data_IF_010304066375
#
_entry.id   IF_010304066375
#
_cell.length_a   1.000
_cell.length_b   1.000
_cell.length_c   1.000
_cell.angle_alpha   90.00
_cell.angle_beta   90.00
_cell.angle_gamma   90.00
#
_symmetry.space_group_name_H-M   'P 1'
#
loop_
_entity.id
_entity.type
_entity.pdbx_description
1 polymer ?
#
# COMPACT_ATOMS: atom_id res chain seq x y z
N UNK A 1 -74.92 -42.77 42.58
CA UNK A 1 -75.69 -41.72 42.19
C UNK A 1 -74.60 -40.26 41.07
N UNK A 2 -75.20 -40.23 40.34
CA UNK A 2 -74.48 -39.44 39.29
C UNK A 2 -74.88 -37.72 39.03
N UNK A 3 -73.65 -36.80 39.94
CA UNK A 3 -74.66 -35.66 39.46
C UNK A 3 -74.16 -35.02 38.25
N UNK A 4 -75.33 -34.60 37.35
CA UNK A 4 -75.36 -33.96 36.01
C UNK A 4 -74.98 -32.58 36.37
N UNK A 5 -73.95 -31.58 35.77
CA UNK A 5 -73.53 -30.35 35.85
C UNK A 5 -73.84 -30.01 34.80
N UNK A 6 -74.80 -28.67 35.25
CA UNK A 6 -75.60 -27.76 34.26
C UNK A 6 -75.14 -26.66 33.90
N UNK A 7 -74.10 -26.75 32.78
CA UNK A 7 -73.56 -25.80 32.77
C UNK A 7 -74.27 -24.57 31.42
N UNK A 8 -74.31 -23.10 32.11
CA UNK A 8 -74.99 -22.14 31.46
C UNK A 8 -74.22 -22.07 29.67
N UNK A 9 -75.26 -21.76 28.81
CA UNK A 9 -74.27 -21.51 27.21
C UNK A 9 -74.05 -20.10 27.50
N UNK A 10 -73.87 -19.23 28.28
CA UNK A 10 -73.37 -17.63 28.49
C UNK A 10 -72.15 -18.26 28.75
N UNK A 11 -71.78 -19.23 29.73
CA UNK A 11 -70.14 -19.58 30.39
C UNK A 11 -69.24 -20.45 29.41
N UNK A 12 -70.10 -20.90 28.13
CA UNK A 12 -69.50 -21.71 27.20
C UNK A 12 -68.70 -20.88 25.87
N UNK A 13 -69.80 -19.73 25.81
CA UNK A 13 -69.53 -18.70 24.94
C UNK A 13 -68.62 -17.65 25.46
N UNK A 14 -68.54 -17.15 26.46
CA UNK A 14 -67.25 -16.08 27.27
C UNK A 14 -65.61 -17.11 26.91
N UNK A 15 -65.85 -18.32 27.39
CA UNK A 15 -64.84 -19.52 27.80
C UNK A 15 -64.32 -19.82 26.40
N UNK A 16 -64.92 -19.77 25.01
CA UNK A 16 -64.95 -19.91 23.64
C UNK A 16 -63.91 -19.01 23.09
N UNK A 17 -64.76 -17.02 23.34
CA UNK A 17 -64.38 -15.91 23.25
C UNK A 17 -62.68 -15.98 23.68
N UNK A 18 -62.79 -16.26 24.77
CA UNK A 18 -61.49 -15.98 25.65
C UNK A 18 -60.42 -16.83 24.87
N UNK A 19 -60.83 -18.16 24.49
CA UNK A 19 -59.95 -19.33 24.17
C UNK A 19 -59.41 -18.98 22.71
N UNK A 20 -60.28 -18.30 22.01
CA UNK A 20 -59.99 -17.27 20.72
C UNK A 20 -58.96 -16.19 20.77
N UNK A 21 -59.53 -15.19 21.96
CA UNK A 21 -58.29 -14.32 22.28
C UNK A 21 -57.26 -15.01 22.47
N UNK A 22 -57.03 -15.76 23.40
CA UNK A 22 -55.53 -16.56 23.71
C UNK A 22 -54.47 -17.05 22.56
N UNK A 23 -55.41 -17.70 22.12
CA UNK A 23 -54.86 -18.45 20.43
C UNK A 23 -54.27 -17.26 19.78
N UNK A 24 -55.48 -16.58 19.59
CA UNK A 24 -54.85 -14.76 18.80
C UNK A 24 -53.51 -14.40 19.06
N UNK A 25 -53.38 -14.28 20.45
CA UNK A 25 -52.36 -13.55 21.22
C UNK A 25 -51.00 -14.39 21.28
N UNK A 26 -51.17 -16.00 20.92
CA UNK A 26 -49.94 -16.88 21.45
C UNK A 26 -49.68 -16.68 19.85
N UNK A 27 -50.55 -16.95 18.62
CA UNK A 27 -50.18 -16.74 17.41
C UNK A 27 -49.33 -15.95 17.22
N UNK A 28 -49.78 -14.30 17.00
CA UNK A 28 -49.24 -12.81 17.10
C UNK A 28 -47.67 -12.42 17.66
N UNK A 29 -48.04 -13.07 18.69
CA UNK A 29 -45.87 -13.65 19.29
C UNK A 29 -45.13 -14.61 18.54
N UNK A 30 -45.83 -16.03 18.19
CA UNK A 30 -44.59 -16.41 17.38
C UNK A 30 -44.38 -15.81 16.20
N UNK A 31 -45.45 -15.08 15.52
CA UNK A 31 -45.26 -14.38 14.34
C UNK A 31 -44.15 -13.47 14.72
N UNK A 32 -44.61 -12.73 15.63
CA UNK A 32 -43.17 -11.72 16.07
C UNK A 32 -41.61 -12.32 16.68
N UNK A 33 -41.58 -12.93 16.96
CA UNK A 33 -40.33 -13.96 17.50
C UNK A 33 -39.76 -14.35 16.19
N UNK A 34 -40.51 -14.96 15.13
CA UNK A 34 -40.21 -15.47 13.75
C UNK A 34 -39.39 -14.12 13.43
N UNK A 35 -40.16 -12.83 13.72
CA UNK A 35 -39.92 -11.92 12.26
C UNK A 35 -39.11 -11.45 13.16
N UNK A 36 -38.29 -10.88 14.73
CA UNK A 36 -37.20 -10.76 15.41
C UNK A 36 -35.74 -12.12 14.82
N UNK A 37 -36.35 -13.27 15.07
CA UNK A 37 -35.21 -13.99 14.92
C UNK A 37 -34.61 -13.93 13.83
N UNK A 38 -35.51 -13.64 12.56
CA UNK A 38 -35.24 -13.35 11.30
C UNK A 38 -33.87 -11.95 10.82
N UNK A 39 -34.73 -11.01 11.61
CA UNK A 39 -33.70 -9.83 11.47
C UNK A 39 -32.20 -10.04 12.22
N UNK A 40 -32.43 -10.82 13.73
CA UNK A 40 -31.09 -10.97 14.61
C UNK A 40 -30.02 -12.10 13.52
N UNK A 41 -30.63 -12.64 12.66
CA UNK A 41 -29.75 -13.40 11.53
C UNK A 41 -29.25 -12.69 10.62
N UNK A 42 -30.47 -11.88 10.08
CA UNK A 42 -29.39 -10.93 9.01
C UNK A 42 -28.69 -9.85 9.46
N UNK A 43 -28.72 -9.34 10.70
CA UNK A 43 -27.92 -8.53 11.42
C UNK A 43 -26.63 -9.22 11.74
N UNK A 44 -26.35 -10.54 12.48
CA UNK A 44 -25.23 -11.14 12.32
C UNK A 44 -24.64 -11.80 10.92
N UNK A 45 -25.15 -11.55 10.17
CA UNK A 45 -25.03 -12.17 9.00
C UNK A 45 -24.16 -11.14 8.17
N UNK A 46 -24.78 -9.79 7.88
CA UNK A 46 -23.77 -8.38 7.85
C UNK A 46 -23.11 -8.35 8.62
N UNK A 47 -23.20 -8.74 10.22
CA UNK A 47 -21.44 -8.83 11.01
C UNK A 47 -20.52 -9.65 10.28
N UNK A 48 -20.91 -10.80 10.23
CA UNK A 48 -19.92 -11.57 9.44
C UNK A 48 -18.93 -10.95 8.48
N UNK A 49 -20.24 -10.96 7.77
CA UNK A 49 -19.55 -10.44 6.08
C UNK A 49 -18.56 -9.16 6.31
N UNK A 50 -18.89 -7.80 7.07
CA UNK A 50 -18.32 -6.79 7.55
C UNK A 50 -16.98 -7.04 8.23
N UNK A 51 -17.27 -7.90 8.94
CA UNK A 51 -15.38 -8.84 9.80
C UNK A 51 -15.04 -9.32 8.66
N UNK A 52 -14.95 -10.15 7.62
CA UNK A 52 -14.66 -10.92 6.97
C UNK A 52 -13.84 -9.43 6.00
N UNK A 53 -14.94 -9.13 5.40
CA UNK A 53 -14.33 -7.51 4.99
C UNK A 53 -12.75 -6.65 5.29
N UNK A 54 -13.37 -6.51 6.87
CA UNK A 54 -12.41 -5.74 7.62
C UNK A 54 -10.55 -6.53 7.73
N UNK A 55 -10.94 -8.24 7.63
CA UNK A 55 -10.13 -8.89 8.09
C UNK A 55 -9.40 -9.07 6.30
N UNK A 56 -10.21 -8.96 5.27
CA UNK A 56 -9.41 -9.00 4.19
C UNK A 56 -8.77 -7.57 3.56
N UNK A 57 -9.32 -6.76 3.98
CA UNK A 57 -8.76 -5.54 4.17
C UNK A 57 -7.30 -5.40 4.79
N UNK A 58 -7.17 -5.65 6.14
CA UNK A 58 -6.06 -5.56 7.22
C UNK A 58 -5.02 -6.57 6.14
N UNK A 59 -5.61 -8.02 5.74
CA UNK A 59 -4.45 -8.68 4.98
C UNK A 59 -3.69 -7.99 3.77
N UNK A 60 -4.44 -6.95 3.35
CA UNK A 60 -4.12 -6.32 2.04
C UNK A 60 -3.02 -5.13 2.48
N UNK A 61 -3.42 -4.60 3.88
CA UNK A 61 -2.77 -3.32 4.22
C UNK A 61 -1.23 -4.27 4.56
N UNK A 62 -1.07 -4.96 4.66
CA UNK A 62 0.04 -5.96 5.64
C UNK A 62 0.44 -6.38 4.19
N UNK A 63 -0.15 -6.94 3.28
CA UNK A 63 1.04 -7.38 1.96
C UNK A 63 1.23 -5.88 1.45
N UNK A 64 0.88 -5.29 1.53
CA UNK A 64 1.03 -3.78 0.75
C UNK A 64 2.67 -2.76 1.26
N UNK A 65 2.17 -3.20 2.88
CA UNK A 65 3.70 -2.77 3.63
C UNK A 65 4.82 -3.59 3.27
N UNK A 66 4.51 -4.97 3.41
CA UNK A 66 5.46 -5.84 3.29
C UNK A 66 6.21 -5.70 1.70
N UNK A 67 5.42 -5.78 0.79
CA UNK A 67 6.03 -4.86 -0.98
C UNK A 67 6.72 -3.72 -0.90
N UNK A 68 6.40 -2.91 -0.10
CA UNK A 68 6.68 -1.52 -0.04
C UNK A 68 7.97 -1.27 0.92
N UNK A 69 7.79 -2.51 1.47
CA UNK A 69 9.35 -2.43 2.49
C UNK A 69 10.16 -3.36 1.56
N UNK A 70 9.93 -4.25 0.73
CA UNK A 70 10.76 -4.59 0.25
C UNK A 70 11.51 -3.91 -1.27
N UNK A 71 10.90 -3.25 -1.60
CA UNK A 71 10.69 -2.09 -2.59
C UNK A 71 11.61 -1.09 -2.67
N UNK A 72 11.71 -0.71 -1.00
CA UNK A 72 12.34 0.62 -0.65
C UNK A 72 13.85 -0.31 0.53
N UNK A 73 13.81 -1.53 0.31
CA UNK A 73 14.66 -1.52 1.48
C UNK A 73 16.27 -1.53 1.37
N UNK A 74 16.59 -0.78 -0.21
CA UNK A 74 17.93 -0.41 -0.34
C UNK A 74 17.99 1.02 -0.49
N UNK A 75 17.14 1.30 -0.07
CA UNK A 75 17.35 3.19 -0.28
C UNK A 75 17.70 3.56 0.85
N UNK A 76 18.76 4.87 0.38
CA UNK A 76 19.21 5.25 1.47
C UNK A 76 18.50 5.68 2.89
N UNK A 77 17.67 6.33 2.52
CA UNK A 77 16.67 6.96 3.44
C UNK A 77 16.18 5.75 4.22
N UNK A 78 15.84 4.44 4.01
CA UNK A 78 15.94 3.93 5.25
C UNK A 78 16.57 2.81 5.80
N UNK A 79 18.44 2.91 5.36
CA UNK A 79 19.37 2.25 5.95
C UNK A 79 19.71 3.00 6.74
N UNK A 80 19.38 2.71 8.21
CA UNK A 80 20.06 3.04 9.34
C UNK A 80 21.38 3.14 9.47
N UNK A 81 21.79 1.87 9.25
CA UNK A 81 23.63 1.77 9.36
C UNK A 81 24.42 3.02 7.71
N UNK A 82 23.61 2.89 6.81
CA UNK A 82 24.19 3.71 5.49
C UNK A 82 24.36 5.27 6.28
N UNK A 83 23.13 5.40 6.95
CA UNK A 83 22.99 7.29 7.50
C UNK A 83 24.01 7.14 8.50
N UNK A 84 23.83 6.42 9.70
CA UNK A 84 25.03 6.64 10.64
C UNK A 84 26.30 6.53 9.84
N UNK A 85 26.80 6.10 8.67
CA UNK A 85 27.72 5.88 7.86
C UNK A 85 28.42 6.84 7.02
N UNK A 86 27.49 8.56 6.78
CA UNK A 86 27.66 9.79 6.78
C UNK A 86 27.64 10.70 7.45
N UNK A 87 26.82 10.79 8.60
CA UNK A 87 26.35 11.28 9.45
C UNK A 87 27.77 11.69 9.94
N UNK A 88 29.00 10.77 9.79
CA UNK A 88 30.41 10.92 10.28
C UNK A 88 30.89 11.58 9.96
N UNK A 89 30.84 12.16 8.25
CA UNK A 89 31.43 13.10 7.68
C UNK A 89 31.47 14.20 8.03
N UNK A 90 29.99 14.75 8.03
CA UNK A 90 29.54 16.53 8.22
C UNK A 90 28.21 16.37 9.40
N UNK A 91 27.86 15.36 10.97
CA UNK A 91 26.96 15.25 11.12
C UNK A 91 25.58 15.20 10.64
N UNK A 92 24.52 15.39 11.54
CA UNK A 92 22.88 14.98 11.07
C UNK A 92 22.66 16.16 9.91
N UNK A 93 23.08 15.68 8.64
CA UNK A 93 22.06 16.37 7.21
C UNK A 93 20.93 15.80 7.27
N UNK A 94 19.47 16.69 7.49
CA UNK A 94 18.59 16.01 6.36
C UNK A 94 18.65 15.89 4.91
N UNK A 95 18.55 15.32 4.35
CA UNK A 95 18.58 15.04 2.67
C UNK A 95 19.67 14.36 2.51
N UNK A 96 20.54 14.03 2.56
CA UNK A 96 21.32 13.21 2.30
C UNK A 96 21.53 12.40 0.99
N UNK A 97 19.96 11.63 0.12
CA UNK A 97 19.87 11.46 -0.57
C UNK A 97 19.81 12.81 -1.79
N UNK A 98 18.51 14.00 -1.27
CA UNK A 98 18.46 14.70 -2.18
C UNK A 98 20.06 15.64 -2.91
N UNK A 99 20.94 15.53 -2.01
CA UNK A 99 22.10 16.29 -1.84
C UNK A 99 23.06 15.52 -3.07
N UNK A 100 22.79 14.22 -2.35
CA UNK A 100 23.82 13.46 -4.03
C UNK A 100 23.53 13.12 -5.38
N UNK A 101 21.81 13.31 -5.15
CA UNK A 101 21.04 13.38 -6.52
C UNK A 101 21.10 14.18 -7.21
N UNK A 102 21.11 15.62 -6.88
CA UNK A 102 21.37 16.60 -7.17
C UNK A 102 23.42 17.06 -7.68
N UNK A 103 24.18 16.68 -6.41
CA UNK A 103 25.37 16.89 -7.36
C UNK A 103 25.54 15.93 -8.50
N UNK A 104 24.62 14.83 -8.70
CA UNK A 104 25.03 13.91 -9.55
C UNK A 104 24.18 14.60 -10.85
N UNK A 105 23.23 14.86 -10.72
CA UNK A 105 22.26 16.15 -11.82
C UNK A 105 22.96 17.31 -12.33
N UNK A 106 23.93 17.74 -11.64
CA UNK A 106 24.87 19.06 -11.78
C UNK A 106 25.72 18.68 -12.35
N UNK A 107 26.24 17.29 -12.72
CA UNK A 107 27.31 16.92 -13.45
C UNK A 107 26.70 16.73 -15.51
N UNK A 108 25.95 17.17 -15.41
CA UNK A 108 25.23 17.42 -16.68
C UNK A 108 25.26 19.06 -17.14
N UNK A 109 26.33 19.29 -18.34
CA UNK A 109 26.88 20.18 -18.51
C UNK A 109 25.99 20.95 -19.12
N UNK A 110 26.05 22.26 -19.55
CA UNK A 110 24.96 23.04 -20.15
C UNK A 110 25.06 22.99 -21.38
N UNK A 111 26.59 22.75 -22.32
CA UNK A 111 26.64 22.21 -23.23
C UNK A 111 27.92 21.17 -23.48
N UNK A 112 28.01 19.83 -24.81
CA UNK A 112 28.76 18.94 -24.23
C UNK A 112 28.04 17.65 -23.61
N UNK A 113 29.58 16.62 -23.88
CA UNK A 113 28.75 15.41 -23.34
C UNK A 113 28.96 15.42 -21.58
N UNK A 114 28.18 14.34 -21.09
CA UNK A 114 28.73 14.58 -19.72
C UNK A 114 29.72 13.30 -19.16
N UNK A 115 30.93 13.93 -18.80
CA UNK A 115 31.92 12.99 -18.58
C UNK A 115 31.56 12.01 -17.98
N UNK A 116 30.28 11.87 -17.45
CA UNK A 116 30.73 10.34 -16.35
C UNK A 116 29.95 9.06 -16.90
N UNK A 117 29.27 9.90 -18.23
CA UNK A 117 28.83 8.96 -19.36
C UNK A 117 29.57 8.03 -20.28
N UNK A 118 30.09 6.95 -20.73
CA UNK A 118 31.23 6.60 -21.12
C UNK A 118 30.95 6.12 -22.98
N UNK A 119 29.43 7.01 -23.38
CA UNK A 119 29.12 6.93 -24.52
C UNK A 119 28.47 7.86 -25.05
N UNK A 120 28.20 8.66 -26.35
CA UNK A 120 28.11 9.38 -27.11
C UNK A 120 26.97 9.35 -27.21
N UNK A 121 25.68 10.17 -27.35
CA UNK A 121 24.55 10.41 -27.96
C UNK A 121 24.31 10.20 -29.24
N UNK A 122 23.63 9.80 -29.83
CA UNK A 122 23.65 10.12 -31.17
C UNK A 122 22.27 11.24 -32.03
N UNK A 123 21.54 11.36 -30.99
CA UNK A 123 20.76 12.75 -31.27
C UNK A 123 21.43 13.92 -30.69
N UNK A 124 22.22 14.08 -29.73
CA UNK A 124 22.43 14.66 -28.64
C UNK A 124 23.07 14.25 -27.17
N UNK A 125 24.08 15.24 -26.93
CA UNK A 125 24.22 15.25 -25.27
C UNK A 125 23.68 14.17 -24.59
N UNK A 126 23.94 12.86 -24.27
CA UNK A 126 22.82 12.01 -23.08
C UNK A 126 23.30 12.77 -21.48
N UNK A 127 21.90 12.47 -21.20
CA UNK A 127 22.09 13.72 -19.53
C UNK A 127 21.41 12.55 -18.49
N UNK A 128 21.67 12.70 -17.43
CA UNK A 128 20.95 12.03 -16.45
C UNK A 128 19.74 12.64 -16.42
N UNK A 129 18.48 11.52 -15.52
CA UNK A 129 17.34 12.14 -15.55
C UNK A 129 16.84 11.69 -14.04
N UNK A 130 16.52 9.97 -13.88
CA UNK A 130 16.18 9.20 -12.86
C UNK A 130 17.47 8.78 -12.11
N UNK A 131 17.37 9.02 -10.64
CA UNK A 131 18.63 8.57 -9.87
C UNK A 131 17.93 8.15 -8.49
N UNK A 132 18.40 7.13 -8.17
CA UNK A 132 18.32 6.53 -6.88
C UNK A 132 19.45 6.22 -5.87
N UNK A 133 19.57 6.73 -4.73
CA UNK A 133 20.85 6.43 -4.06
C UNK A 133 20.38 5.10 -3.45
N UNK A 134 21.28 3.73 -3.02
CA UNK A 134 21.34 2.99 -2.69
C UNK A 134 22.64 3.21 -1.63
N UNK A 135 22.12 2.52 -0.54
CA UNK A 135 22.88 2.35 0.83
C UNK A 135 24.10 3.75 1.22
N UNK A 136 24.75 3.10 1.33
CA UNK A 136 26.02 4.45 1.56
C UNK A 136 26.94 4.12 0.07
N UNK A 137 27.13 4.11 -0.70
CA UNK A 137 27.72 3.82 -1.90
C UNK A 137 27.65 3.86 -3.35
N UNK A 138 26.20 3.60 -3.20
CA UNK A 138 26.28 3.46 -4.75
C UNK A 138 25.06 3.92 -5.41
N UNK A 139 24.60 4.34 -6.31
CA UNK A 139 23.87 4.57 -7.14
C UNK A 139 23.35 4.26 -8.33
N UNK A 140 22.27 3.80 -8.85
CA UNK A 140 21.51 3.32 -10.05
C UNK A 140 21.03 4.95 -10.67
N UNK A 141 21.50 5.22 -11.95
CA UNK A 141 20.36 6.33 -12.53
C UNK A 141 20.10 5.75 -14.23
N UNK A 142 19.31 6.21 -14.41
CA UNK A 142 19.25 6.41 -16.00
C UNK A 142 19.70 7.51 -16.82
N UNK A 143 20.03 7.59 -17.87
CA UNK A 143 20.82 8.97 -18.85
C UNK A 143 19.98 8.63 -20.38
N UNK A 144 19.52 9.63 -20.87
CA UNK A 144 19.09 9.45 -22.44
C UNK A 144 19.49 10.98 -23.14
N UNK A 145 19.55 11.05 -24.54
CA UNK A 145 19.66 11.81 -25.10
C UNK A 145 17.96 12.52 -25.76
N UNK A 146 17.11 11.60 -25.68
CA UNK A 146 15.60 12.51 -25.68
C UNK A 146 15.24 10.71 -26.75
N UNK A 147 16.08 10.14 -27.37
CA UNK A 147 15.65 8.53 -28.15
C UNK A 147 16.29 7.48 -27.84
N UNK A 148 17.55 8.05 -27.27
CA UNK A 148 18.28 6.59 -27.02
C UNK A 148 18.33 6.50 -25.20
N UNK A 149 18.85 5.36 -24.84
CA UNK A 149 18.06 5.30 -23.47
C UNK A 149 19.31 4.18 -22.78
N UNK A 150 19.61 4.62 -21.29
CA UNK A 150 20.62 3.66 -20.92
C UNK A 150 20.28 4.18 -19.55
N UNK A 151 20.94 2.44 -18.55
CA UNK A 151 20.83 2.87 -17.66
C UNK A 151 22.53 2.58 -16.94
N UNK A 152 22.85 3.65 -15.54
CA UNK A 152 24.73 3.18 -15.34
C UNK A 152 24.09 3.17 -13.41
N UNK A 153 25.40 2.30 -12.86
CA UNK A 153 25.23 1.76 -11.96
C UNK A 153 26.85 2.47 -11.59
N UNK A 154 26.18 3.60 -10.43
CA UNK A 154 27.82 4.36 -10.25
C UNK A 154 27.98 3.99 -8.69
N UNK A 155 29.73 4.39 -8.14
CA UNK A 155 29.92 4.57 -6.73
C UNK A 155 29.67 6.26 -6.58
N UNK A 156 29.38 6.87 -5.40
CA UNK A 156 29.18 7.71 -4.90
C UNK A 156 30.00 7.80 -3.28
N UNK A 157 31.48 8.95 -3.21
CA UNK A 157 32.60 8.96 -1.97
C UNK A 157 31.83 10.40 -1.48
N UNK A 158 31.24 10.66 -0.16
CA UNK A 158 31.79 12.18 0.45
C UNK A 158 32.82 12.35 0.35
N UNK A 159 33.20 13.25 0.06
CA UNK A 159 34.73 14.27 0.35
C UNK A 159 34.34 14.98 1.38
N UNK A 160 33.61 15.69 2.19
CA UNK A 160 32.94 16.97 2.91
C UNK A 160 31.73 17.34 2.50
N UNK A 161 31.65 18.80 3.43
CA UNK A 161 30.36 19.36 3.51
C UNK A 161 29.25 18.96 2.27
N UNK A 162 30.18 19.95 1.16
CA UNK A 162 29.19 20.11 -0.20
C UNK A 162 29.83 19.24 -1.28
N UNK A 163 30.78 18.00 -0.33
CA UNK A 163 31.32 17.74 -2.22
C UNK A 163 31.25 16.28 -2.04
N UNK A 164 31.03 15.64 -3.13
CA UNK A 164 30.85 14.53 -3.11
C UNK A 164 31.61 13.34 -4.97
N UNK A 165 32.46 12.59 -4.57
CA UNK A 165 33.28 12.07 -5.76
C UNK A 165 32.20 11.30 -6.20
N UNK A 166 32.39 11.02 -7.74
CA UNK A 166 31.09 9.80 -8.32
C UNK A 166 32.27 8.89 -9.01
N UNK A 167 32.19 7.60 -8.54
CA UNK A 167 33.03 6.99 -9.58
C UNK A 167 32.03 6.22 -10.55
N UNK A 168 32.22 5.75 -11.98
CA UNK A 168 31.36 4.68 -12.90
C UNK A 168 31.60 3.12 -12.59
N UNK A 169 31.07 2.30 -12.40
CA UNK A 169 30.80 1.25 -12.25
C UNK A 169 30.71 0.74 -13.34
N UNK A 170 29.93 0.68 -14.39
CA UNK A 170 29.27 -0.32 -15.45
C UNK A 170 27.94 0.73 -15.98
N UNK A 171 28.25 1.21 -17.14
CA UNK A 171 26.81 1.74 -17.96
C UNK A 171 26.35 0.70 -18.76
N UNK A 172 25.27 0.98 -19.44
CA UNK A 172 24.77 0.42 -20.63
C UNK A 172 23.51 1.04 -21.35
N UNK A 173 23.69 0.76 -22.69
CA UNK A 173 22.56 1.10 -23.82
C UNK A 173 21.69 0.07 -24.11
N UNK A 174 20.66 0.52 -24.32
CA UNK A 174 19.43 -0.17 -25.31
C UNK A 174 19.29 0.03 -26.26
N UNK A 175 19.27 -1.60 -26.82
CA UNK A 175 19.31 -1.17 -28.58
C UNK A 175 18.18 0.04 -28.81
N UNK A 176 18.21 0.68 -29.65
CA UNK A 176 17.06 1.30 -30.75
C UNK A 176 16.30 0.30 -30.97
N UNK A 177 14.98 0.63 -30.60
CA UNK A 177 13.60 -0.28 -30.85
C UNK A 177 13.62 -0.22 -32.61
N UNK A 178 13.37 -1.50 -33.11
CA UNK A 178 13.06 -1.88 -34.16
C UNK A 178 12.10 -1.32 -34.94
N UNK A 179 12.49 -0.27 -35.78
CA UNK A 179 11.31 0.28 -36.58
C UNK A 179 10.75 -0.59 -37.78
N UNK A 180 9.37 0.02 -36.83
CA UNK A 180 7.70 -0.71 -37.48
C UNK A 180 7.86 -0.22 -38.71
#
# INVERSE_FOLDING_TARGET
MKKKICLSWSVALTAVLLGAGMFYLLYRNVRTIKDQTCRLSQAETRTAVLNDSLRILHDSIIRLNDSLYNAQFFLLRYDGNAMRYLEKFHGERPGWEYFIRRKLLQTNPPKGSNPLIPFDGINGPLRFHNVRVLNHKWIIADFSDGRNWGQMLLEYEPLGRDSVRFGVIRALVYPPEPAE
#
